data_IF_301612608260
#
_entry.id   IF_301612608260
#
_cell.length_a   1.000
_cell.length_b   1.000
_cell.length_c   1.000
_cell.angle_alpha   90.00
_cell.angle_beta   90.00
_cell.angle_gamma   90.00
#
_symmetry.space_group_name_H-M   'P 1'
#
loop_
_entity.id
_entity.type
_entity.pdbx_description
1 polymer ?
#
# COMPACT_ATOMS: atom_id res chain seq x y z
N UNK A 1 27.21 10.12 16.19
CA UNK A 1 26.66 9.33 15.30
C UNK A 1 27.31 8.28 14.86
N UNK A 2 26.89 7.15 14.72
CA UNK A 2 27.47 5.45 14.34
C UNK A 2 27.62 5.60 13.40
N UNK A 3 28.77 5.40 12.19
CA UNK A 3 28.45 5.50 10.73
C UNK A 3 28.68 3.99 10.61
N UNK A 4 27.42 3.13 10.27
CA UNK A 4 27.75 1.77 9.82
C UNK A 4 28.60 1.60 8.69
N UNK A 5 29.36 0.37 8.57
CA UNK A 5 29.93 -0.23 7.30
C UNK A 5 29.29 -0.06 6.04
N UNK A 6 28.78 0.22 4.81
CA UNK A 6 28.04 -0.09 3.49
C UNK A 6 27.69 -1.27 3.23
N UNK A 7 28.62 -2.33 3.95
CA UNK A 7 27.57 -3.91 3.86
C UNK A 7 27.07 -3.88 5.03
N UNK A 8 26.92 -3.28 6.18
CA UNK A 8 25.89 -3.02 6.82
C UNK A 8 24.71 -2.48 6.53
N UNK A 9 24.61 -1.15 5.74
CA UNK A 9 23.96 -0.17 5.15
C UNK A 9 22.99 -0.96 4.37
N UNK A 10 23.82 -1.52 3.79
CA UNK A 10 23.19 -2.73 2.44
C UNK A 10 22.29 -3.46 2.56
N UNK A 11 22.57 -4.12 4.10
CA UNK A 11 21.98 -5.45 4.67
C UNK A 11 20.78 -4.99 5.17
N UNK A 12 20.42 -3.32 6.10
CA UNK A 12 19.95 -3.01 6.70
C UNK A 12 18.52 -2.49 5.81
N UNK A 13 19.31 -1.81 4.50
CA UNK A 13 18.27 -1.62 3.68
C UNK A 13 17.74 -2.77 2.71
N UNK A 14 18.32 -3.77 2.49
CA UNK A 14 17.51 -5.04 2.11
C UNK A 14 16.66 -5.35 3.13
N UNK A 15 16.76 -5.58 4.35
CA UNK A 15 16.05 -5.81 5.38
C UNK A 15 14.59 -4.88 5.25
N UNK A 16 14.64 -3.65 5.28
CA UNK A 16 13.90 -2.74 5.33
C UNK A 16 12.84 -2.82 4.11
N UNK A 17 13.26 -3.16 3.10
CA UNK A 17 12.81 -3.51 1.79
C UNK A 17 11.79 -4.84 1.76
N UNK A 18 12.38 -5.85 2.49
CA UNK A 18 11.40 -7.05 2.43
C UNK A 18 10.35 -6.71 3.37
N UNK A 19 10.57 -6.11 4.28
CA UNK A 19 9.50 -5.48 5.53
C UNK A 19 8.86 -4.75 4.96
N UNK A 20 9.36 -3.47 4.42
CA UNK A 20 8.50 -2.42 3.37
C UNK A 20 7.30 -3.41 2.53
N UNK A 21 8.05 -4.48 1.82
CA UNK A 21 6.76 -5.13 0.82
C UNK A 21 5.89 -5.39 2.03
N UNK A 22 6.24 -6.37 3.06
CA UNK A 22 5.16 -7.98 3.59
C UNK A 22 4.08 -6.88 3.90
N UNK A 23 4.46 -5.31 4.62
CA UNK A 23 3.75 -4.58 5.86
C UNK A 23 2.90 -4.15 4.24
N UNK A 24 2.65 -3.86 2.99
CA UNK A 24 2.21 -3.54 1.94
C UNK A 24 1.13 -5.07 1.18
N UNK A 25 1.62 -6.19 1.49
CA UNK A 25 0.80 -7.48 1.58
C UNK A 25 0.11 -7.70 2.52
N UNK A 26 0.40 -7.18 3.76
CA UNK A 26 -0.66 -7.33 4.80
C UNK A 26 -1.76 -6.41 4.91
N UNK A 27 -1.72 -5.38 4.12
CA UNK A 27 -2.33 -3.97 4.37
C UNK A 27 -3.73 -4.35 2.82
N UNK A 28 -2.56 -4.79 1.55
CA UNK A 28 -3.73 -5.21 0.58
C UNK A 28 -4.68 -6.30 1.30
N UNK A 29 -4.04 -7.30 1.84
CA UNK A 29 -4.80 -8.61 1.76
C UNK A 29 -6.29 -8.03 3.23
N UNK A 30 -5.93 -7.13 4.15
CA UNK A 30 -6.53 -6.03 5.43
C UNK A 30 -7.58 -5.63 3.97
N UNK A 31 -7.81 -5.26 3.31
CA UNK A 31 -8.70 -4.22 2.20
C UNK A 31 -9.42 -5.67 1.73
N UNK A 32 -8.81 -6.49 1.09
CA UNK A 32 -10.04 -7.83 0.32
C UNK A 32 -10.75 -8.20 1.45
N UNK A 33 -10.26 -8.67 2.73
CA UNK A 33 -10.95 -8.87 3.87
C UNK A 33 -11.80 -8.19 4.08
N UNK A 34 -12.18 -6.68 4.29
CA UNK A 34 -12.99 -6.62 4.69
C UNK A 34 -12.24 -5.69 6.18
N UNK A 35 -10.99 -6.00 6.27
CA UNK A 35 -11.03 -5.57 7.67
C UNK A 35 -10.08 -4.08 7.70
N UNK A 36 -10.38 -3.35 8.92
CA UNK A 36 -9.51 -2.07 9.15
C UNK A 36 -9.28 -2.13 10.52
N UNK A 37 -8.35 -2.56 10.62
CA UNK A 37 -6.86 -2.50 11.90
C UNK A 37 -6.03 -1.37 12.11
N UNK A 38 -5.95 -0.66 13.17
CA UNK A 38 -5.11 0.56 13.39
C UNK A 38 -4.05 0.29 13.44
N UNK A 39 -3.20 -1.25 13.65
CA UNK A 39 -1.94 -1.37 13.69
C UNK A 39 -1.66 -1.35 12.30
N UNK A 40 -2.58 -1.48 11.29
CA UNK A 40 -2.18 -1.94 10.14
C UNK A 40 -1.96 -0.60 9.39
N UNK A 41 -2.32 0.47 9.86
CA UNK A 41 -2.34 2.02 9.39
C UNK A 41 -1.20 2.26 10.11
N UNK A 42 -0.75 2.18 11.21
CA UNK A 42 0.43 2.50 11.77
C UNK A 42 1.62 1.93 11.08
N UNK A 43 1.73 0.53 10.71
CA UNK A 43 2.84 0.05 9.59
C UNK A 43 2.72 0.71 8.50
N UNK A 44 1.22 0.93 8.07
CA UNK A 44 1.56 2.14 6.46
C UNK A 44 2.25 3.40 7.14
N UNK A 45 2.05 3.93 7.68
CA UNK A 45 2.68 5.17 8.49
C UNK A 45 4.19 4.86 8.41
N UNK A 46 4.86 4.02 8.79
CA UNK A 46 6.35 3.53 9.08
C UNK A 46 6.97 3.43 8.28
N UNK A 47 6.15 2.65 7.20
CA UNK A 47 6.90 2.47 5.81
C UNK A 47 6.89 3.20 4.49
N UNK A 48 5.76 3.97 4.66
CA UNK A 48 5.35 5.34 3.82
C UNK A 48 4.33 4.33 2.92
N UNK A 49 3.85 3.09 3.34
CA UNK A 49 3.33 2.44 1.56
C UNK A 49 1.76 3.16 2.08
N UNK A 50 0.85 3.37 1.07
CA UNK A 50 -0.59 3.08 0.45
C UNK A 50 -0.40 2.01 -0.48
N UNK A 51 -2.17 1.56 -0.32
CA UNK A 51 -2.36 0.42 -1.17
C UNK A 51 -3.86 0.45 -1.62
N UNK A 52 -4.06 -0.06 -2.63
CA UNK A 52 -6.09 0.07 -3.06
C UNK A 52 -5.96 -1.32 -3.96
N UNK A 53 -7.21 -1.78 -3.59
CA UNK A 53 -8.25 -2.98 -4.22
C UNK A 53 -9.02 -2.31 -5.42
N UNK A 54 -9.52 -2.78 -6.29
CA UNK A 54 -10.63 -2.20 -6.84
C UNK A 54 -12.29 -3.75 -6.25
N UNK A 55 -13.06 -2.86 -6.32
CA UNK A 55 -14.38 -3.72 -5.89
C UNK A 55 -15.39 -3.52 -6.81
N UNK A 56 -16.44 -4.59 -7.78
CA UNK A 56 -17.18 -4.33 -8.12
C UNK A 56 -18.68 -4.99 -7.84
N UNK A 57 -19.21 -4.33 -7.51
CA UNK A 57 -20.71 -4.99 -7.20
C UNK A 57 -21.74 -4.32 -8.03
N UNK A 58 -22.76 -4.97 -8.52
CA UNK A 58 -23.76 -4.95 -9.45
C UNK A 58 -23.71 -4.25 -10.38
N UNK A 59 -22.70 -4.14 -11.13
CA UNK A 59 -22.21 -2.69 -12.23
C UNK A 59 -21.22 -1.87 -11.78
N UNK A 60 -21.24 -1.52 -10.63
CA UNK A 60 -20.37 -0.42 -9.67
C UNK A 60 -18.76 -0.63 -9.32
N UNK A 61 -18.09 0.29 -9.75
CA UNK A 61 -17.13 -0.26 -9.01
C UNK A 61 -16.79 0.78 -7.99
N UNK A 62 -16.26 0.73 -7.17
CA UNK A 62 -15.74 1.04 -5.96
C UNK A 62 -14.00 0.94 -5.79
N UNK A 63 -13.17 1.71 -5.09
CA UNK A 63 -11.95 1.47 -4.50
C UNK A 63 -12.05 1.89 -3.34
N UNK A 64 -11.46 0.58 -2.76
CA UNK A 64 -11.12 0.77 -1.39
C UNK A 64 -9.44 0.28 -1.05
N UNK A 65 -8.74 1.91 -0.34
CA UNK A 65 -7.52 1.93 -0.15
C UNK A 65 -7.40 2.52 1.24
N UNK A 66 -5.73 2.10 1.08
CA UNK A 66 -5.75 2.40 2.67
C UNK A 66 -4.49 3.24 2.79
N UNK A 67 -3.72 4.12 3.65
CA UNK A 67 -2.21 4.30 4.23
C UNK A 67 -2.15 4.89 5.43
N UNK A 68 -0.85 5.56 6.33
CA UNK A 68 -1.17 5.83 7.16
C UNK A 68 -1.77 6.81 7.69
N UNK A 69 -3.13 7.72 7.15
CA UNK A 69 -3.79 7.99 7.99
C UNK A 69 -5.32 7.68 8.22
N UNK A 70 -5.45 6.08 7.62
CA UNK A 70 -6.25 5.42 7.42
C UNK A 70 -6.89 4.35 6.49
N UNK A 71 -8.48 3.83 6.77
CA UNK A 71 -8.90 3.02 5.48
C UNK A 71 -10.35 3.65 5.12
N UNK A 72 -10.15 3.70 3.59
CA UNK A 72 -11.24 4.84 3.16
C UNK A 72 -11.30 3.87 1.97
N UNK A 73 -12.69 4.62 1.28
CA UNK A 73 -13.24 3.89 0.11
C UNK A 73 -13.95 5.21 -0.55
N UNK A 74 -13.90 4.59 -2.47
CA UNK A 74 -14.49 5.70 -2.96
C UNK A 74 -15.45 5.01 -4.16
N UNK A 75 -16.78 5.72 -4.81
CA UNK A 75 -17.28 4.87 -5.45
C UNK A 75 -17.15 5.87 -6.76
N UNK A 76 -17.31 5.19 -7.65
CA UNK A 76 -16.45 5.33 -9.26
C UNK A 76 -18.21 5.17 -10.14
N UNK A 77 -19.03 4.19 -9.66
CA UNK A 77 -20.15 3.80 -9.88
C UNK A 77 -20.16 2.98 -11.28
N UNK A 78 -20.52 3.28 -12.25
CA UNK A 78 -20.31 2.93 -13.80
C UNK A 78 -19.22 2.93 -14.66
N UNK A 79 -17.89 4.21 -14.02
CA UNK A 79 -16.76 4.46 -14.34
C UNK A 79 -15.61 3.67 -14.26
N UNK A 80 -15.59 2.52 -14.83
CA UNK A 80 -13.98 1.83 -14.11
C UNK A 80 -12.83 2.39 -14.71
N UNK A 81 -12.60 3.07 -15.68
CA UNK A 81 -11.54 3.82 -16.38
C UNK A 81 -11.08 4.79 -15.06
N UNK A 82 -12.12 5.68 -14.19
CA UNK A 82 -11.79 6.43 -13.95
C UNK A 82 -11.44 6.10 -12.19
N UNK A 83 -11.92 4.72 -11.75
CA UNK A 83 -11.59 3.99 -10.46
C UNK A 83 -10.09 3.45 -10.69
N UNK A 84 -10.00 2.90 -12.03
CA UNK A 84 -8.44 2.67 -12.58
C UNK A 84 -7.35 3.45 -12.67
N UNK A 85 -7.95 4.73 -13.09
CA UNK A 85 -7.10 5.52 -12.86
C UNK A 85 -6.64 6.62 -11.43
N UNK A 86 -7.92 5.95 -10.70
CA UNK A 86 -7.45 6.90 -8.97
C UNK A 86 -6.59 5.73 -8.51
N UNK A 87 -6.52 4.43 -8.76
CA UNK A 87 -5.67 3.44 -8.35
C UNK A 87 -4.06 3.77 -8.60
N UNK A 88 -3.86 3.94 -9.43
CA UNK A 88 -2.23 4.35 -9.94
C UNK A 88 -1.60 5.26 -9.48
N UNK A 89 -2.71 5.90 -8.38
CA UNK A 89 -2.07 6.93 -7.66
C UNK A 89 -1.32 5.87 -5.81
N UNK A 90 -1.94 4.89 -5.75
CA UNK A 90 -1.35 3.91 -4.72
C UNK A 90 -0.39 3.20 -5.01
N UNK A 91 -0.19 2.59 -6.11
CA UNK A 91 0.35 1.29 -6.78
C UNK A 91 1.79 2.38 -6.88
N UNK A 92 2.10 2.81 -6.69
CA UNK A 92 3.76 3.64 -6.76
C UNK A 92 4.53 3.15 -6.18
N UNK A 93 4.23 2.20 -5.23
CA UNK A 93 5.20 1.78 -3.89
C UNK A 93 6.15 0.69 -4.49
N UNK A 94 5.88 0.06 -5.98
CA UNK A 94 6.21 -1.20 -6.59
C UNK A 94 7.56 -0.70 -7.16
N UNK A 95 7.94 0.01 -7.72
CA UNK A 95 8.86 0.68 -8.85
C UNK A 95 10.05 1.37 -8.47
N UNK A 96 10.68 1.14 -6.90
CA UNK A 96 11.51 1.37 -6.53
C UNK A 96 13.03 0.27 -6.52
N UNK A 97 12.86 -0.93 -7.24
CA UNK A 97 13.44 -2.00 -8.18
C UNK A 97 14.16 -1.07 -9.34
N UNK A 98 14.35 0.11 -8.96
CA UNK A 98 15.61 1.05 -9.88
C UNK A 98 17.19 0.85 -9.32
N UNK A 99 17.89 -0.18 -9.68
CA UNK A 99 18.73 -0.50 -9.15
C UNK A 99 19.23 -1.98 -10.22
#
# INVERSE_FOLDING_TARGET
MTIFSPDLQAELHHIYLQEKHAAGQILRLALQQGFCLQDLTRLAEKYRISVSILEEHDGNYCVRYANGDGFFHRCFYHDRQQALSFMTTFDLCGSETGL
#
